data_IF_224798815498
#
_entry.id   IF_224798815498
#
_cell.length_a   1.000
_cell.length_b   1.000
_cell.length_c   1.000
_cell.angle_alpha   90.00
_cell.angle_beta   90.00
_cell.angle_gamma   90.00
#
_symmetry.space_group_name_H-M   'P 1'
#
loop_
_entity.id
_entity.type
_entity.pdbx_description
1 polymer ?
#
# COMPACT_ATOMS: atom_id res chain seq x y z
N UNK A 1 -24.36 11.62 -11.85
CA UNK A 1 -23.27 11.54 -11.74
C UNK A 1 -22.60 11.47 -13.09
N UNK A 2 -20.94 11.86 -12.80
CA UNK A 2 -20.00 11.84 -13.68
C UNK A 2 -19.94 10.62 -14.30
N UNK A 3 -18.80 10.04 -15.24
CA UNK A 3 -18.18 8.74 -16.11
C UNK A 3 -16.97 8.57 -14.63
N UNK A 4 -16.83 7.35 -15.09
CA UNK A 4 -16.05 6.79 -14.41
C UNK A 4 -14.39 7.07 -14.62
N UNK A 5 -14.30 7.50 -15.66
CA UNK A 5 -12.90 8.00 -16.08
C UNK A 5 -12.85 9.38 -15.32
N UNK A 6 -13.95 10.37 -15.80
CA UNK A 6 -14.06 11.88 -14.56
C UNK A 6 -14.59 11.59 -12.76
N UNK A 7 -14.84 10.43 -12.34
CA UNK A 7 -13.91 9.97 -11.24
C UNK A 7 -12.90 9.89 -10.59
N UNK A 8 -11.88 8.75 -11.83
CA UNK A 8 -10.79 8.53 -11.38
C UNK A 8 -10.19 9.87 -11.62
N UNK A 9 -10.23 10.61 -12.25
CA UNK A 9 -9.44 11.83 -12.64
C UNK A 9 -9.11 12.81 -11.54
N UNK A 10 -10.59 13.08 -11.07
CA UNK A 10 -10.97 14.23 -9.70
C UNK A 10 -10.07 13.31 -8.40
N UNK A 11 -10.40 12.15 -7.84
CA UNK A 11 -9.06 11.43 -7.30
C UNK A 11 -7.84 11.05 -7.56
N UNK A 12 -7.36 11.28 -8.68
CA UNK A 12 -6.07 11.65 -8.93
C UNK A 12 -5.61 13.15 -9.08
N UNK A 13 -6.38 13.93 -9.53
CA UNK A 13 -5.98 15.30 -9.62
C UNK A 13 -6.25 15.45 -7.81
N UNK A 14 -6.77 14.99 -7.19
CA UNK A 14 -6.64 15.69 -5.94
C UNK A 14 -5.65 15.17 -5.32
N UNK A 15 -5.18 13.73 -5.34
CA UNK A 15 -4.13 12.94 -4.51
C UNK A 15 -2.83 14.10 -5.12
N UNK A 16 -2.58 14.52 -6.22
CA UNK A 16 -1.86 15.07 -6.91
C UNK A 16 -1.65 16.69 -6.27
N UNK A 17 -2.66 17.18 -6.11
CA UNK A 17 -2.61 18.34 -5.48
C UNK A 17 -2.06 18.42 -3.78
N UNK A 18 -2.63 17.08 -3.10
CA UNK A 18 -2.28 17.08 -1.66
C UNK A 18 -1.03 16.87 -1.64
N UNK A 19 -0.49 15.98 -2.47
CA UNK A 19 0.69 15.69 -2.56
C UNK A 19 1.97 16.16 -3.07
N UNK A 20 1.60 17.68 -3.78
CA UNK A 20 2.49 18.35 -4.58
C UNK A 20 3.90 18.31 -3.87
N UNK A 21 4.01 18.55 -2.65
CA UNK A 21 5.12 19.05 -2.60
C UNK A 21 6.10 17.70 -1.61
N UNK A 22 5.26 16.26 -1.20
CA UNK A 22 5.76 15.22 -0.88
C UNK A 22 6.60 14.55 -1.63
N UNK A 23 7.61 13.96 -1.26
CA UNK A 23 8.40 13.18 -2.15
C UNK A 23 8.44 11.52 -1.40
N UNK A 24 8.95 10.75 -2.01
CA UNK A 24 9.10 9.34 -2.19
C UNK A 24 10.31 9.88 -1.36
N UNK A 25 11.16 8.19 -0.48
CA UNK A 25 12.46 8.28 0.00
C UNK A 25 14.03 7.13 -0.52
N UNK A 26 13.61 7.28 -2.19
CA UNK A 26 14.36 6.83 -3.00
C UNK A 26 15.55 7.59 -2.83
N UNK A 27 16.97 7.79 -3.38
CA UNK A 27 17.52 8.36 -3.57
C UNK A 27 17.34 9.89 -4.85
N UNK A 28 16.09 9.25 -5.69
CA UNK A 28 16.11 10.82 -6.43
C UNK A 28 14.76 11.69 -5.70
N UNK A 29 14.43 11.20 -5.00
CA UNK A 29 13.20 11.92 -3.91
C UNK A 29 12.39 11.75 -4.94
N UNK A 30 11.67 10.77 -5.69
CA UNK A 30 10.54 10.55 -6.81
C UNK A 30 8.85 11.28 -6.41
N UNK A 31 8.83 11.70 -6.74
CA UNK A 31 7.32 12.65 -6.35
C UNK A 31 6.40 11.49 -6.17
N UNK A 32 5.56 11.92 -4.68
CA UNK A 32 4.59 10.75 -3.79
C UNK A 32 3.43 10.64 -4.60
N UNK A 33 3.38 11.20 -5.77
CA UNK A 33 1.55 10.88 -6.29
C UNK A 33 2.29 9.84 -7.20
N UNK A 34 3.12 9.03 -7.59
CA UNK A 34 3.49 7.96 -7.96
C UNK A 34 2.93 6.83 -7.61
N UNK A 35 2.94 7.09 -6.10
CA UNK A 35 2.65 6.01 -5.08
C UNK A 35 1.37 5.36 -5.51
N UNK A 36 0.25 6.27 -4.98
CA UNK A 36 -1.18 6.75 -4.94
C UNK A 36 -1.66 6.06 -6.48
N UNK A 37 -1.00 6.14 -7.53
CA UNK A 37 -1.10 6.28 -9.36
C UNK A 37 -0.78 4.61 -8.98
N UNK A 38 0.73 4.22 -8.64
CA UNK A 38 1.01 2.77 -8.53
C UNK A 38 -0.11 2.02 -8.10
N UNK A 39 -0.42 2.10 -6.37
CA UNK A 39 -1.15 1.16 -5.85
C UNK A 39 -2.85 0.87 -6.51
N UNK A 40 -3.44 2.09 -7.43
CA UNK A 40 -4.42 1.84 -8.04
C UNK A 40 -4.08 0.99 -9.29
N UNK A 41 -3.20 1.33 -10.24
CA UNK A 41 -2.53 0.15 -11.51
C UNK A 41 -2.38 -1.32 -10.47
N UNK A 42 -1.86 -1.32 -9.39
CA UNK A 42 -1.85 -2.80 -9.43
C UNK A 42 -3.09 -3.25 -8.49
N UNK A 43 -4.36 -3.05 -8.17
CA UNK A 43 -5.81 -3.38 -8.21
C UNK A 43 -6.19 -3.24 -9.66
N UNK A 44 -6.03 -2.65 -10.40
CA UNK A 44 -6.34 -2.61 -11.83
C UNK A 44 -5.76 -3.79 -12.52
N UNK A 45 -4.37 -3.81 -12.92
CA UNK A 45 -3.96 -4.96 -13.73
C UNK A 45 -3.50 -5.71 -13.00
N UNK A 46 -3.36 -6.85 -11.94
CA UNK A 46 -2.78 -7.25 -10.91
C UNK A 46 -3.87 -8.24 -10.65
N UNK A 47 -4.87 -7.54 -9.71
CA UNK A 47 -5.59 -7.41 -8.99
C UNK A 47 -7.12 -8.02 -10.07
N UNK A 48 -7.36 -7.39 -10.86
CA UNK A 48 -8.64 -6.91 -11.51
C UNK A 48 -9.78 -6.97 -11.08
N UNK A 49 -9.18 -5.73 -10.43
CA UNK A 49 -10.07 -4.89 -9.86
C UNK A 49 -10.83 -3.49 -10.40
N UNK A 50 -12.49 -3.87 -10.62
CA UNK A 50 -12.81 -2.33 -11.61
C UNK A 50 -13.86 -1.80 -10.76
N UNK A 51 -13.87 -1.96 -9.78
CA UNK A 51 -14.82 -1.13 -8.46
C UNK A 51 -14.13 0.15 -8.38
N UNK A 52 -14.78 1.47 -8.80
CA UNK A 52 -14.54 2.44 -8.68
C UNK A 52 -14.87 3.40 -7.36
N UNK A 53 -15.00 2.61 -6.45
CA UNK A 53 -15.24 3.09 -4.76
C UNK A 53 -13.62 2.66 -4.35
N UNK A 54 -13.15 1.33 -4.63
CA UNK A 54 -12.37 0.92 -4.33
C UNK A 54 -10.62 1.80 -4.98
N UNK A 55 -11.29 1.82 -6.08
CA UNK A 55 -10.34 2.65 -7.09
C UNK A 55 -10.04 4.18 -6.63
N UNK A 56 -10.52 5.12 -6.07
CA UNK A 56 -10.90 6.02 -5.28
C UNK A 56 -10.63 6.08 -3.70
N UNK A 57 -10.33 5.33 -3.15
CA UNK A 57 -10.38 5.31 -1.87
C UNK A 57 -10.82 5.71 -0.83
N UNK A 58 -11.91 6.39 -1.84
CA UNK A 58 -12.58 8.03 -1.02
C UNK A 58 -13.38 7.21 0.57
N UNK A 59 -14.16 6.27 0.42
CA UNK A 59 -14.91 5.83 1.49
C UNK A 59 -14.03 4.83 2.16
N UNK A 60 -12.78 4.46 2.10
CA UNK A 60 -12.08 3.51 2.59
C UNK A 60 -10.66 4.63 3.24
N UNK A 61 -10.86 5.53 3.03
CA UNK A 61 -9.49 6.59 3.67
C UNK A 61 -9.78 6.44 5.18
N UNK A 62 -10.63 6.56 5.75
CA UNK A 62 -10.42 6.38 7.31
C UNK A 62 -9.88 4.45 7.46
N UNK A 63 -10.27 3.36 7.11
CA UNK A 63 -9.32 2.67 7.52
C UNK A 63 -8.18 2.33 6.92
N UNK A 64 -7.60 3.16 6.37
CA UNK A 64 -6.17 2.90 5.88
C UNK A 64 -5.60 4.42 5.89
N UNK A 65 -6.19 4.93 6.71
CA UNK A 65 -5.10 6.58 7.19
C UNK A 65 -4.99 5.88 8.47
N UNK A 66 -3.44 6.02 8.82
CA UNK A 66 -3.13 5.45 10.50
C UNK A 66 -3.38 7.09 10.83
N UNK A 67 -3.16 6.93 12.07
CA UNK A 67 -3.42 7.96 13.13
C UNK A 67 -1.98 8.80 13.40
N UNK A 68 -1.71 9.56 12.90
CA UNK A 68 -0.74 10.37 12.78
C UNK A 68 -0.32 11.60 13.89
N UNK A 69 -1.04 11.29 15.35
CA UNK A 69 -0.59 11.92 16.48
C UNK A 69 0.04 10.79 17.48
N UNK A 70 0.32 9.01 17.29
CA UNK A 70 0.50 8.10 17.33
C UNK A 70 1.98 8.21 17.07
N UNK A 71 3.03 7.55 18.31
CA UNK A 71 4.54 7.48 17.27
C UNK A 71 4.26 6.04 16.65
N UNK A 72 5.15 5.69 15.55
CA UNK A 72 5.37 4.97 14.72
C UNK A 72 5.42 3.42 14.68
N UNK A 73 6.13 3.47 16.14
CA UNK A 73 5.58 1.91 16.59
C UNK A 73 4.48 1.61 16.74
N UNK A 74 3.34 2.29 17.56
CA UNK A 74 2.37 2.27 17.91
C UNK A 74 1.34 2.05 16.48
N UNK A 75 1.67 3.10 15.47
CA UNK A 75 1.19 2.86 14.36
C UNK A 75 1.60 1.59 13.88
N UNK A 76 2.44 1.79 13.22
CA UNK A 76 2.67 -0.02 12.71
C UNK A 76 1.94 -1.45 13.95
N UNK A 77 2.13 -1.62 14.97
CA UNK A 77 1.26 -2.33 15.50
C UNK A 77 -0.35 -2.68 15.39
N UNK A 78 -1.23 -1.24 15.08
CA UNK A 78 -1.70 -1.22 14.91
C UNK A 78 -2.61 -1.66 13.24
N UNK A 79 -1.50 -1.16 12.83
CA UNK A 79 -1.42 -1.91 11.37
C UNK A 79 -2.01 -3.77 11.46
N UNK A 80 -1.45 -4.25 12.43
CA UNK A 80 -1.14 -5.77 12.21
C UNK A 80 -2.52 -5.97 13.25
N UNK A 81 -3.30 -5.20 13.76
CA UNK A 81 -4.52 -5.91 14.96
C UNK A 81 -5.64 -5.27 13.88
N UNK A 82 -5.65 -4.26 13.52
CA UNK A 82 -6.47 -3.61 12.46
C UNK A 82 -6.99 -4.62 11.03
N UNK A 83 -5.58 -5.39 10.41
CA UNK A 83 -5.78 -6.18 9.15
C UNK A 83 -7.09 -7.00 9.44
N UNK A 84 -7.01 -7.98 9.79
CA UNK A 84 -8.12 -8.77 10.12
C UNK A 84 -9.79 -8.53 9.86
N UNK A 85 -9.75 -7.09 10.75
CA UNK A 85 -11.05 -6.42 11.48
C UNK A 85 -11.73 -5.30 9.94
N UNK A 86 -10.52 -5.17 8.77
CA UNK A 86 -10.63 -4.35 7.82
C UNK A 86 -11.69 -4.80 6.79
N UNK A 87 -12.72 -3.92 6.39
CA UNK A 87 -13.28 -4.19 5.46
C UNK A 87 -13.06 -4.82 3.73
N UNK A 88 -13.51 -5.81 3.08
CA UNK A 88 -13.12 -6.03 2.13
C UNK A 88 -12.11 -5.06 1.14
N UNK A 89 -12.97 -3.97 1.02
CA UNK A 89 -11.95 -2.61 -0.15
C UNK A 89 -10.94 -2.68 0.67
N UNK A 90 -10.93 -1.96 1.94
CA UNK A 90 -9.53 -1.76 2.57
C UNK A 90 -8.19 -2.59 2.68
N UNK A 91 -9.01 -4.51 2.95
CA UNK A 91 -7.89 -4.96 2.59
C UNK A 91 -7.18 -5.14 1.38
N UNK A 92 -8.13 -5.03 0.03
CA UNK A 92 -7.46 -4.95 -1.29
C UNK A 92 -6.12 -3.81 -1.42
N UNK A 93 -6.86 -2.57 -0.51
CA UNK A 93 -5.87 -1.21 -0.82
C UNK A 93 -4.49 -1.81 0.10
N UNK A 94 -4.88 -2.10 1.41
CA UNK A 94 -3.40 -2.67 1.96
C UNK A 94 -2.74 -3.42 1.75
N UNK A 95 -3.51 -4.37 1.04
CA UNK A 95 -2.31 -5.27 0.13
C UNK A 95 -1.63 -4.98 -1.02
N UNK A 96 -2.04 -4.07 -1.73
CA UNK A 96 -1.53 -3.19 -2.59
C UNK A 96 -0.90 -2.49 -2.37
N UNK A 97 -1.10 -1.40 -1.33
CA UNK A 97 0.26 -0.74 -1.28
C UNK A 97 1.07 -1.20 -0.32
N UNK A 98 1.24 -2.61 0.37
CA UNK A 98 2.35 -3.31 0.88
C UNK A 98 3.29 -3.94 -0.55
N UNK A 99 2.36 -4.36 -1.36
CA UNK A 99 3.21 -5.00 -2.86
C UNK A 99 3.73 -3.95 -3.38
N UNK A 100 3.31 -2.80 -3.46
CA UNK A 100 3.90 -1.71 -3.70
C UNK A 100 5.27 -1.22 -3.38
N UNK A 101 5.32 -1.11 -2.12
CA UNK A 101 6.27 -0.46 -1.08
C UNK A 101 7.67 -1.71 -0.72
N UNK A 102 7.06 -3.04 -1.15
CA UNK A 102 8.37 -3.92 -1.03
C UNK A 102 8.77 -4.30 -2.09
N UNK A 103 7.91 -3.94 -3.40
CA UNK A 103 8.62 -3.86 -4.58
C UNK A 103 9.64 -2.67 -5.06
N UNK A 104 9.24 -1.17 -4.25
CA UNK A 104 9.88 -0.19 -4.38
C UNK A 104 11.52 -0.20 -3.23
N UNK A 105 11.56 -1.01 -2.26
CA UNK A 105 12.59 -1.63 -0.79
C UNK A 105 12.98 -2.54 -2.03
N UNK A 106 12.57 -3.50 -2.78
CA UNK A 106 13.69 -4.46 -3.82
C UNK A 106 14.66 -3.75 -5.18
N UNK A 107 13.76 -2.59 -5.34
CA UNK A 107 14.37 -1.89 -6.54
C UNK A 107 15.33 -1.40 -6.10
N UNK A 108 15.62 -0.32 -4.63
CA UNK A 108 16.27 0.40 -4.36
C UNK A 108 15.96 1.25 -2.55
N UNK A 109 16.38 0.96 -1.94
CA UNK A 109 16.87 0.93 -0.40
C UNK A 109 16.65 2.58 -0.15
N UNK A 110 15.98 2.80 0.81
CA UNK A 110 15.65 4.13 1.31
C UNK A 110 17.00 5.28 1.83
N UNK A 111 16.89 5.92 1.26
CA UNK A 111 18.40 7.18 1.72
C UNK A 111 18.65 7.42 3.37
N UNK A 112 19.43 6.75 3.83
CA UNK A 112 19.22 6.64 5.09
C UNK A 112 19.05 4.93 5.95
N UNK A 113 18.47 4.08 5.36
CA UNK A 113 18.67 2.97 5.58
C UNK A 113 19.33 1.74 5.33
N UNK A 114 19.29 1.18 6.43
CA UNK A 114 20.44 -0.15 6.75
C UNK A 114 19.44 -1.49 5.41
N UNK A 115 20.06 -2.43 5.04
CA UNK A 115 19.72 -3.33 4.73
C UNK A 115 18.61 -4.05 6.09
N UNK A 116 19.13 -3.77 7.40
CA UNK A 116 18.40 -4.64 8.49
C UNK A 116 17.08 -3.88 8.77
N UNK A 117 17.25 -2.58 8.08
CA UNK A 117 15.96 -1.92 8.24
C UNK A 117 15.16 -1.91 7.20
N UNK A 118 15.55 -2.29 5.89
CA UNK A 118 14.78 -3.49 5.05
C UNK A 118 14.02 -4.48 5.10
N UNK A 119 15.00 -5.52 5.81
CA UNK A 119 14.53 -6.98 6.27
C UNK A 119 13.49 -6.50 7.16
N UNK A 120 13.77 -5.57 8.40
CA UNK A 120 12.47 -5.03 9.45
C UNK A 120 11.27 -4.60 9.15
N UNK A 121 11.49 -3.97 8.24
CA UNK A 121 10.00 -3.56 7.13
C UNK A 121 9.51 -4.70 6.11
N UNK A 122 9.71 -5.66 5.64
CA UNK A 122 9.29 -7.04 5.68
C UNK A 122 8.76 -7.95 6.29
N UNK A 123 9.63 -7.78 7.23
CA UNK A 123 8.92 -8.95 8.67
C UNK A 123 7.89 -8.20 9.38
N UNK A 124 7.36 -7.08 9.53
CA UNK A 124 6.53 -6.00 9.60
C UNK A 124 5.42 -6.47 8.83
N UNK A 125 5.37 -6.03 7.40
CA UNK A 125 4.50 -6.20 6.34
C UNK A 125 4.04 -7.62 6.30
N UNK A 126 5.03 -8.81 6.41
CA UNK A 126 4.43 -10.26 6.49
C UNK A 126 3.03 -10.46 7.56
N UNK A 127 3.69 -9.15 8.76
CA UNK A 127 2.86 -9.67 9.97
C UNK A 127 1.08 -9.07 9.43
N UNK A 128 1.40 -8.16 8.74
CA UNK A 128 0.20 -7.35 8.60
C UNK A 128 -0.83 -8.26 7.32
N UNK A 129 0.39 -8.64 6.39
CA UNK A 129 -0.44 -9.33 5.41
C UNK A 129 -0.84 -10.79 6.23
N UNK A 130 -0.79 -11.37 6.54
CA UNK A 130 -1.18 -12.33 7.50
C UNK A 130 -2.14 -11.92 7.77
N UNK A 131 -2.93 -10.83 8.29
CA UNK A 131 -4.40 -10.71 8.40
C UNK A 131 -5.02 -10.24 7.45
N UNK A 132 -4.58 -10.06 6.31
CA UNK A 132 -5.39 -9.72 5.17
C UNK A 132 -5.42 -10.89 4.05
N UNK A 133 -5.32 -11.95 4.63
CA UNK A 133 -5.43 -12.94 3.96
C UNK A 133 -6.82 -13.46 3.42
N UNK A 134 -7.01 -14.42 2.21
CA UNK A 134 -8.57 -14.85 2.23
C UNK A 134 -9.23 -13.61 1.10
N UNK A 135 -8.40 -12.05 1.07
CA UNK A 135 -9.22 -11.14 0.45
C UNK A 135 -8.58 -11.15 -1.51
N UNK A 136 -7.38 -11.82 -1.62
CA UNK A 136 -7.35 -11.44 -3.15
C UNK A 136 -6.05 -12.45 -3.76
N UNK A 137 -6.46 -13.50 -4.31
CA UNK A 137 -5.41 -14.58 -4.44
C UNK A 137 -3.92 -13.66 -5.22
N UNK A 138 -4.18 -12.90 -6.44
CA UNK A 138 -3.02 -12.75 -6.89
C UNK A 138 -2.36 -11.87 -6.17
N UNK A 139 -2.55 -10.67 -5.19
CA UNK A 139 -1.36 -9.89 -4.80
C UNK A 139 -1.23 -10.86 -3.56
N UNK A 140 -1.93 -11.68 -2.92
CA UNK A 140 -1.20 -12.15 -2.10
C UNK A 140 -0.30 -13.34 -2.53
N UNK A 141 -0.12 -14.13 -3.29
CA UNK A 141 0.80 -14.95 -4.45
C UNK A 141 2.28 -14.24 -4.49
N UNK A 142 1.67 -12.92 -5.22
CA UNK A 142 3.09 -11.97 -5.40
C UNK A 142 3.20 -11.44 -4.30
N UNK A 143 2.75 -10.82 -2.97
CA UNK A 143 3.53 -10.56 -1.91
C UNK A 143 4.09 -12.17 -0.96
N UNK A 144 3.56 -13.28 -0.96
CA UNK A 144 4.03 -14.55 -0.76
C UNK A 144 5.28 -14.89 -1.31
N UNK A 145 5.66 -14.54 -2.53
CA UNK A 145 6.90 -14.95 -3.47
C UNK A 145 7.94 -13.71 -3.22
N UNK A 146 7.74 -12.14 -2.67
CA UNK A 146 8.40 -11.55 -2.69
C UNK A 146 9.02 -11.90 -1.16
N UNK A 147 8.11 -12.27 0.09
CA UNK A 147 8.54 -12.88 1.26
C UNK A 147 9.53 -13.82 1.28
N UNK A 148 9.57 -15.15 0.56
CA UNK A 148 10.11 -16.56 0.51
C UNK A 148 11.48 -16.02 -0.08
N UNK A 149 11.50 -14.92 -0.92
CA UNK A 149 12.81 -14.46 -1.04
C UNK A 149 13.61 -13.73 -0.38
N UNK A 150 13.21 -13.70 0.82
CA UNK A 150 13.75 -12.79 2.22
C UNK A 150 13.57 -13.40 3.12
N UNK A 151 12.93 -14.81 3.13
CA UNK A 151 13.36 -16.10 4.25
C UNK A 151 11.80 -15.91 5.11
N UNK A 152 11.29 -15.21 4.65
CA UNK A 152 9.74 -14.98 5.34
C UNK A 152 8.92 -15.71 4.89
N UNK A 153 7.70 -16.60 5.36
CA UNK A 153 6.67 -17.33 5.52
C UNK A 153 5.40 -17.01 5.91
N UNK A 154 4.29 -16.33 5.49
CA UNK A 154 2.91 -16.17 5.31
C UNK A 154 1.99 -17.24 6.28
#
# INVERSE_FOLDING_TARGET
MGSEAAQLLEAADFAARKHKQQRRKDPEGTPYINHPIGVARILTHEAGITDIVVLQVRRLVEEVTDDKTLPKLERKRQQVEQAPHSSPGAKLVKLADKLYNLRDLNRCTPEGWSENRVQEYFEWAAQVVKGLQGTNQQLEEALKQLFKERGLTL
#
